data_IF_596469765882
#
_entry.id   IF_596469765882
#
_cell.length_a   1.000
_cell.length_b   1.000
_cell.length_c   1.000
_cell.angle_alpha   90.00
_cell.angle_beta   90.00
_cell.angle_gamma   90.00
#
_symmetry.space_group_name_H-M   'P 1'
#
loop_
_entity.id
_entity.type
_entity.pdbx_description
1 polymer ?
#
# COMPACT_ATOMS: atom_id res chain seq x y z
N UNK A 1 -23.98 -10.92 17.09
CA UNK A 1 -22.87 -10.37 16.00
C UNK A 1 -23.47 -10.05 14.48
N UNK A 2 -23.00 -8.74 14.52
CA UNK A 2 -23.24 -8.47 13.42
C UNK A 2 -21.73 -8.69 12.31
N UNK A 3 -21.90 -9.77 11.57
CA UNK A 3 -21.23 -9.92 10.78
C UNK A 3 -21.19 -8.60 9.69
N UNK A 4 -20.66 -7.78 9.66
CA UNK A 4 -20.36 -6.53 8.39
C UNK A 4 -19.79 -7.02 7.50
N UNK A 5 -20.58 -7.37 6.70
CA UNK A 5 -21.11 -8.05 5.30
C UNK A 5 -19.77 -7.03 4.52
N UNK A 6 -18.95 -6.64 4.62
CA UNK A 6 -17.44 -5.60 4.45
C UNK A 6 -17.18 -6.32 2.64
N UNK A 7 -18.50 -5.45 1.76
CA UNK A 7 -18.15 -5.85 0.46
C UNK A 7 -16.79 -5.15 0.07
N UNK A 8 -16.01 -6.53 -0.43
CA UNK A 8 -14.55 -5.67 -0.95
C UNK A 8 -14.69 -4.61 -2.35
N UNK A 9 -14.53 -3.51 -2.30
CA UNK A 9 -15.14 -2.68 -3.17
C UNK A 9 -13.99 -3.26 -4.60
N UNK A 10 -15.10 -3.40 -5.61
CA UNK A 10 -14.41 -3.74 -6.57
C UNK A 10 -13.30 -3.00 -7.38
N UNK A 11 -12.32 -3.34 -8.53
CA UNK A 11 -11.31 -2.37 -8.43
C UNK A 11 -11.39 -1.38 -9.39
N UNK A 12 -13.25 -1.19 -9.43
CA UNK A 12 -14.07 0.05 -10.46
C UNK A 12 -14.52 0.78 -9.58
N UNK A 13 -14.86 0.31 -8.48
CA UNK A 13 -15.36 1.35 -7.06
C UNK A 13 -15.01 2.49 -6.74
N UNK A 14 -15.48 3.81 -6.51
CA UNK A 14 -15.20 5.04 -6.11
C UNK A 14 -14.24 4.96 -4.93
N UNK A 15 -14.19 4.24 -4.17
CA UNK A 15 -13.78 4.25 -2.64
C UNK A 15 -12.34 3.39 -2.95
N UNK A 16 -11.87 2.46 -3.97
CA UNK A 16 -11.18 1.75 -4.32
C UNK A 16 -10.05 2.31 -3.72
N UNK A 17 -8.87 1.89 -2.91
CA UNK A 17 -7.49 2.52 -2.68
C UNK A 17 -6.87 2.87 -4.13
N UNK A 18 -6.48 4.40 -4.04
CA UNK A 18 -5.96 4.37 -5.39
C UNK A 18 -4.40 5.37 -5.27
N UNK A 19 -3.41 5.13 -5.80
CA UNK A 19 -2.14 5.60 -5.36
C UNK A 19 -1.94 6.15 -7.08
N UNK A 20 -1.52 7.60 -6.48
CA UNK A 20 -1.06 8.85 -7.52
C UNK A 20 -0.08 9.00 -8.10
N UNK A 21 1.49 8.06 -7.10
CA UNK A 21 2.33 8.17 -7.09
C UNK A 21 3.05 9.51 -7.05
N UNK A 22 2.68 10.33 -6.09
CA UNK A 22 3.41 11.56 -6.06
C UNK A 22 3.76 11.66 -4.50
N UNK A 23 3.30 11.28 -3.66
CA UNK A 23 3.04 11.06 -2.15
C UNK A 23 3.50 9.91 -1.53
N UNK A 24 4.30 9.63 -0.47
CA UNK A 24 5.15 8.66 0.38
C UNK A 24 3.67 8.77 1.54
N UNK A 25 2.99 9.64 1.37
CA UNK A 25 1.90 9.58 2.23
C UNK A 25 0.66 8.69 1.59
N UNK A 26 0.60 9.26 0.64
CA UNK A 26 -0.54 8.40 -0.29
C UNK A 26 -0.03 6.99 -0.96
N UNK A 27 1.24 6.92 -0.87
CA UNK A 27 1.85 5.18 -1.01
C UNK A 27 1.37 4.57 0.57
N UNK A 28 2.06 5.09 1.60
CA UNK A 28 0.97 4.14 3.16
C UNK A 28 -0.24 4.44 2.88
N UNK A 29 -0.77 5.27 2.47
CA UNK A 29 -2.71 5.44 3.15
C UNK A 29 -2.97 4.18 2.24
N UNK A 30 -2.25 3.99 0.58
CA UNK A 30 -2.96 2.94 -0.36
C UNK A 30 -2.36 1.60 -0.05
N UNK A 31 -1.45 1.39 0.50
CA UNK A 31 -0.91 -0.22 1.08
C UNK A 31 -1.41 -0.70 2.38
N UNK A 32 -1.94 0.50 3.26
CA UNK A 32 -2.76 0.28 4.44
C UNK A 32 -4.17 -0.31 4.03
N UNK A 33 -5.10 0.40 3.11
CA UNK A 33 -6.04 0.36 2.77
C UNK A 33 -6.45 -0.97 1.97
N UNK A 34 -5.32 -1.56 0.73
CA UNK A 34 -5.14 -2.59 0.80
C UNK A 34 -4.81 -3.88 1.79
N UNK A 35 -4.07 -3.69 2.53
CA UNK A 35 -4.35 -4.59 3.85
C UNK A 35 -5.57 -4.84 4.68
N UNK A 36 -6.75 -3.83 4.53
CA UNK A 36 -8.00 -3.56 5.07
C UNK A 36 -8.65 -4.46 4.25
N UNK A 37 -8.42 -4.20 2.54
CA UNK A 37 -9.25 -5.19 1.86
C UNK A 37 -8.54 -6.94 2.24
N UNK A 38 -7.36 -7.10 1.86
CA UNK A 38 -7.19 -8.16 2.07
C UNK A 38 -7.65 -9.04 3.06
N UNK A 39 -7.53 -8.17 4.24
CA UNK A 39 -8.55 -8.50 5.21
C UNK A 39 -10.10 -8.79 5.48
N UNK A 40 -10.56 -7.94 5.13
CA UNK A 40 -11.91 -7.93 4.90
C UNK A 40 -12.40 -9.17 3.82
N UNK A 41 -11.43 -9.04 2.75
CA UNK A 41 -11.33 -10.06 1.90
C UNK A 41 -10.96 -11.51 2.48
N UNK A 42 -10.58 -11.85 3.63
CA UNK A 42 -9.95 -13.21 3.76
C UNK A 42 -8.78 -13.65 3.36
N UNK A 43 -8.24 -12.74 2.25
CA UNK A 43 -6.70 -13.17 1.98
C UNK A 43 -5.80 -13.66 2.68
N UNK A 44 -5.37 -14.51 3.32
CA UNK A 44 -4.24 -14.85 3.81
C UNK A 44 -3.35 -15.30 3.58
N UNK A 45 -3.03 -15.64 2.09
CA UNK A 45 -1.75 -15.87 1.21
C UNK A 45 -1.24 -14.10 0.90
N UNK A 46 0.04 -14.36 1.24
CA UNK A 46 0.97 -12.84 0.92
C UNK A 46 1.31 -13.09 -0.28
N UNK A 47 1.38 -13.97 -1.31
CA UNK A 47 1.51 -14.15 -2.86
C UNK A 47 0.38 -13.06 -3.18
N UNK A 48 -0.73 -13.43 -3.32
CA UNK A 48 -2.23 -13.15 -3.62
C UNK A 48 -2.74 -11.67 -3.27
N UNK A 49 -1.89 -11.29 -2.04
CA UNK A 49 -1.90 -9.86 -1.65
C UNK A 49 -0.89 -9.11 -2.61
N UNK A 50 -0.22 -9.62 -3.00
CA UNK A 50 0.98 -8.04 -3.84
C UNK A 50 0.38 -8.70 -5.18
N UNK A 51 -0.29 -9.99 -5.32
CA UNK A 51 -1.34 -9.96 -7.17
C UNK A 51 -1.98 -9.21 -7.18
N UNK A 52 -2.71 -9.19 -5.91
CA UNK A 52 -4.32 -8.03 -5.98
C UNK A 52 -3.68 -7.00 -5.52
N UNK A 53 -2.41 -6.21 -4.65
CA UNK A 53 -2.49 -5.21 -4.83
C UNK A 53 -1.81 -4.65 -6.09
N UNK A 54 -0.95 -5.29 -6.98
CA UNK A 54 -0.69 -4.74 -8.53
C UNK A 54 -2.13 -4.44 -9.23
N UNK A 55 -2.83 -4.89 -8.95
CA UNK A 55 -4.07 -5.01 -10.02
C UNK A 55 -4.77 -3.94 -9.69
N UNK A 56 -4.57 -3.22 -8.38
CA UNK A 56 -5.39 -1.61 -7.89
C UNK A 56 -4.59 -0.97 -8.59
N UNK A 57 -3.18 -1.12 -9.14
CA UNK A 57 -2.38 0.05 -9.64
C UNK A 57 -3.02 0.49 -10.98
N UNK A 58 -3.59 1.73 -11.44
CA UNK A 58 -3.77 1.84 -12.63
C UNK A 58 -2.68 1.93 -13.49
N UNK A 59 -1.75 2.48 -12.87
CA UNK A 59 -0.24 2.72 -14.00
C UNK A 59 0.67 1.51 -14.06
N UNK A 60 0.35 0.85 -15.15
CA UNK A 60 1.65 0.25 -15.56
C UNK A 60 2.83 -0.06 -15.35
N UNK A 61 3.22 1.00 -15.37
CA UNK A 61 5.31 1.02 -14.86
C UNK A 61 5.27 0.92 -13.38
N UNK A 62 4.32 1.77 -12.89
CA UNK A 62 4.49 1.28 -11.41
C UNK A 62 4.49 -0.45 -10.60
N UNK A 63 3.76 -0.97 -11.66
CA UNK A 63 2.98 -2.44 -11.44
C UNK A 63 4.71 -3.42 -11.99
N UNK A 64 5.37 -2.60 -12.79
CA UNK A 64 6.30 -3.66 -13.86
C UNK A 64 7.38 -3.24 -12.71
N UNK A 65 7.69 -1.90 -12.23
CA UNK A 65 8.24 -1.67 -11.12
C UNK A 65 8.30 -2.75 -9.73
N UNK A 66 7.04 -2.56 -9.23
CA UNK A 66 7.00 -3.63 -7.96
C UNK A 66 7.10 -5.03 -7.88
N UNK A 67 6.91 -5.26 -9.17
CA UNK A 67 6.53 -6.79 -10.32
C UNK A 67 8.11 -7.22 -10.10
N UNK A 68 9.30 -6.35 -10.55
CA UNK A 68 9.91 -6.59 -10.66
C UNK A 68 11.17 -6.62 -9.35
N UNK A 69 10.80 -6.53 -8.17
CA UNK A 69 11.48 -6.31 -7.32
C UNK A 69 11.92 -7.96 -6.86
N UNK A 70 12.92 -7.96 -6.13
CA UNK A 70 13.39 -9.50 -5.83
C UNK A 70 13.11 -10.12 -4.57
N UNK A 71 11.85 -8.86 -3.82
CA UNK A 71 11.23 -9.11 -2.60
C UNK A 71 9.58 -9.97 -3.21
N UNK A 72 9.27 -9.74 -4.12
CA UNK A 72 8.07 -9.74 -4.90
C UNK A 72 8.19 -11.25 -4.37
N UNK A 73 8.96 -12.28 -4.92
CA UNK A 73 8.71 -13.42 -4.82
C UNK A 73 8.16 -14.06 -3.69
N UNK A 74 7.44 -15.24 -3.82
CA UNK A 74 6.48 -15.89 -2.32
C UNK A 74 7.34 -16.52 -1.61
N UNK A 75 8.48 -16.39 -1.28
CA UNK A 75 9.39 -16.78 0.15
C UNK A 75 9.51 -15.35 0.72
N UNK A 76 9.04 -13.97 0.06
CA UNK A 76 8.99 -13.13 1.14
C UNK A 76 8.14 -12.41 1.17
N UNK A 77 7.63 -11.97 2.76
CA UNK A 77 6.62 -11.57 3.50
C UNK A 77 6.43 -10.16 2.68
N UNK A 78 4.81 -10.36 2.60
CA UNK A 78 4.15 -9.23 2.30
C UNK A 78 4.84 -7.93 2.65
N UNK A 79 4.90 -7.84 4.10
CA UNK A 79 5.70 -6.93 4.96
C UNK A 79 6.94 -6.54 4.57
N UNK A 80 7.68 -7.64 4.07
CA UNK A 80 9.22 -7.33 3.46
C UNK A 80 8.99 -6.69 2.21
N UNK A 81 8.22 -6.59 1.42
CA UNK A 81 7.69 -5.72 0.18
C UNK A 81 7.32 -4.95 0.82
N UNK A 82 6.57 -4.25 0.96
CA UNK A 82 6.11 -3.24 1.67
C UNK A 82 7.57 -1.90 1.73
N UNK A 83 8.21 -2.65 2.70
CA UNK A 83 9.38 -1.88 2.48
C UNK A 83 10.18 -1.46 1.88
N UNK A 84 10.37 -2.01 1.12
CA UNK A 84 11.85 -2.47 -0.35
C UNK A 84 10.88 -1.54 -1.59
N UNK A 85 9.22 -1.53 -1.52
CA UNK A 85 8.13 -0.57 -2.49
C UNK A 85 8.52 0.75 -1.23
N UNK A 86 9.02 1.38 -0.48
CA UNK A 86 9.16 2.35 0.57
C UNK A 86 10.50 3.26 0.42
N UNK A 87 11.05 2.34 0.45
CA UNK A 87 12.83 2.36 -0.31
C UNK A 87 13.12 2.75 -1.35
N UNK A 88 12.27 2.44 -2.71
CA UNK A 88 12.03 2.93 -3.75
C UNK A 88 11.89 4.87 -3.82
N UNK A 89 11.17 5.20 -2.98
CA UNK A 89 11.02 6.84 -3.08
C UNK A 89 11.50 7.40 -1.55
N UNK A 90 12.83 7.47 -1.57
CA UNK A 90 13.34 8.31 -0.61
C UNK A 90 13.43 9.22 -0.57
N UNK A 91 12.94 10.05 -1.71
CA UNK A 91 13.33 12.02 -1.43
C UNK A 91 11.73 11.89 -0.67
N UNK A 92 10.54 11.17 -0.44
CA UNK A 92 9.41 11.52 -0.11
C UNK A 92 9.30 10.95 1.60
N UNK A 93 10.21 10.29 2.22
CA UNK A 93 10.23 9.71 3.60
C UNK A 93 10.94 10.97 4.26
N UNK A 94 11.65 12.01 3.57
CA UNK A 94 12.21 13.37 4.35
C UNK A 94 11.13 13.79 5.12
N UNK A 95 9.58 13.73 4.45
CA UNK A 95 8.76 15.04 4.41
C UNK A 95 8.17 14.38 5.43
N UNK A 96 7.94 13.18 5.81
CA UNK A 96 7.43 12.65 7.23
C UNK A 96 7.88 12.99 8.66
N UNK A 97 9.70 13.30 8.79
CA UNK A 97 10.35 13.39 9.87
C UNK A 97 10.24 15.20 10.18
N UNK A 98 9.90 15.56 9.01
CA UNK A 98 9.37 17.00 9.25
C UNK A 98 8.12 17.96 10.18
N UNK A 99 6.96 16.73 9.96
CA UNK A 99 5.76 17.87 10.43
C UNK A 99 5.71 16.94 11.77
N UNK A 100 6.20 15.81 12.31
CA UNK A 100 5.90 15.88 14.27
C UNK A 100 6.71 16.61 14.96
N UNK A 101 7.84 17.14 14.29
CA UNK A 101 8.72 18.66 15.00
C UNK A 101 8.89 19.76 15.32
N UNK A 102 7.68 20.19 14.72
CA UNK A 102 6.83 21.47 14.31
C UNK A 102 5.86 21.63 14.97
N UNK A 103 5.63 20.94 16.16
CA UNK A 103 4.22 21.25 17.35
C UNK A 103 4.79 21.54 18.52
N UNK A 104 6.25 21.51 18.46
CA UNK A 104 6.44 22.01 20.22
C UNK A 104 7.22 23.21 20.62
N UNK A 105 7.21 24.25 19.76
CA UNK A 105 7.99 25.71 19.24
C UNK A 105 7.36 26.41 19.26
N UNK A 106 5.67 26.83 20.12
CA UNK A 106 4.94 27.49 20.58
C UNK A 106 4.63 27.46 22.24
N UNK A 107 5.94 27.52 22.66
CA UNK A 107 6.00 28.06 24.20
C UNK A 107 6.56 29.22 24.94
#
# INVERSE_FOLDING_TARGET
MAVVNFKIPSAWDQNRPKFDGETTSSLKNFLRNMEAVCTSGGITDEQKQKEKLLEYLDHAELREQWERLPVFAASKTYSDWKKEILQLYPEIEDMMLGSVSKLKEIC
#
